data_IF_222890037240
#
_entry.id   IF_222890037240
#
_cell.length_a   1.000
_cell.length_b   1.000
_cell.length_c   1.000
_cell.angle_alpha   90.00
_cell.angle_beta   90.00
_cell.angle_gamma   90.00
#
_symmetry.space_group_name_H-M   'P 1'
#
loop_
_entity.id
_entity.type
_entity.pdbx_description
1 polymer ?
#
# COMPACT_ATOMS: atom_id res chain seq x y z
N UNK A 1 -8.85 1.48 8.80
CA UNK A 1 -8.98 1.42 7.45
C UNK A 1 -9.83 2.45 6.60
N UNK A 2 -9.60 2.35 5.45
CA UNK A 2 -10.60 3.57 4.71
C UNK A 2 -11.81 2.90 3.87
N UNK A 3 -12.55 3.68 3.57
CA UNK A 3 -14.38 3.59 3.01
C UNK A 3 -13.72 1.94 2.10
N UNK A 4 -14.88 1.57 2.19
CA UNK A 4 -15.03 0.21 1.02
C UNK A 4 -13.88 -1.33 1.33
N UNK A 5 -13.30 -0.77 2.62
CA UNK A 5 -12.40 -1.96 3.56
C UNK A 5 -12.85 -2.82 4.19
N UNK A 6 -13.29 -4.73 3.43
CA UNK A 6 -13.84 -5.43 4.06
C UNK A 6 -13.46 -6.20 5.66
N UNK A 7 -11.88 -5.58 5.77
CA UNK A 7 -10.82 -6.40 6.69
C UNK A 7 -10.71 -6.04 8.04
N UNK A 8 -12.23 -5.79 8.52
CA UNK A 8 -11.69 -5.06 10.02
C UNK A 8 -10.55 -3.65 10.29
N UNK A 9 -10.21 -2.98 9.06
CA UNK A 9 -9.99 -1.71 8.96
C UNK A 9 -7.93 -1.86 8.98
N UNK A 10 -7.42 -2.80 8.43
CA UNK A 10 -5.76 -2.76 8.03
C UNK A 10 -5.16 -1.28 8.22
N UNK A 11 -4.27 -1.46 8.38
CA UNK A 11 -3.52 -0.06 8.72
C UNK A 11 -2.91 -0.01 7.39
N UNK A 12 -2.44 -1.63 6.51
CA UNK A 12 -1.96 -1.03 5.13
C UNK A 12 -2.46 -0.22 4.59
N UNK A 13 -3.64 0.17 4.35
CA UNK A 13 -4.03 0.90 3.50
C UNK A 13 -3.79 2.49 3.65
N UNK A 14 -3.19 2.69 5.00
CA UNK A 14 -3.65 4.38 5.62
C UNK A 14 -1.96 4.20 6.25
N UNK A 15 -1.02 3.69 6.43
CA UNK A 15 0.21 4.11 6.70
C UNK A 15 1.08 2.76 6.56
N UNK A 16 1.92 2.97 6.32
CA UNK A 16 3.64 2.51 5.88
C UNK A 16 4.68 2.64 6.49
N UNK A 17 5.69 2.23 6.89
CA UNK A 17 6.84 2.70 7.26
C UNK A 17 8.05 2.57 6.03
N UNK A 18 8.60 3.27 5.95
CA UNK A 18 9.37 3.80 4.51
C UNK A 18 10.57 3.58 4.93
N UNK A 19 11.31 3.49 6.35
CA UNK A 19 12.45 3.34 7.02
C UNK A 19 12.18 3.51 8.37
N UNK A 20 13.01 2.98 8.77
CA UNK A 20 13.35 2.89 10.64
C UNK A 20 12.78 4.14 11.29
N UNK A 21 12.53 5.63 10.79
CA UNK A 21 12.17 6.38 11.55
C UNK A 21 10.90 7.16 10.58
N UNK A 22 10.42 7.08 9.70
CA UNK A 22 9.64 7.44 9.03
C UNK A 22 8.65 7.01 8.28
N UNK A 23 7.24 7.35 7.94
CA UNK A 23 6.19 6.87 7.75
C UNK A 23 5.82 7.48 6.51
N UNK A 24 4.75 6.51 5.71
CA UNK A 24 3.93 7.23 4.45
C UNK A 24 2.75 6.96 4.99
N UNK A 25 2.05 8.04 5.00
CA UNK A 25 0.23 7.81 5.50
C UNK A 25 -0.41 8.72 4.32
N UNK A 26 -1.47 8.22 4.25
CA UNK A 26 -2.37 8.48 3.52
C UNK A 26 -3.06 9.86 3.71
N UNK A 27 -3.67 10.35 3.73
CA UNK A 27 -4.48 11.61 3.45
C UNK A 27 -5.34 11.82 2.07
N UNK A 28 -6.91 12.29 3.15
CA UNK A 28 -8.13 12.95 1.59
C UNK A 28 -7.79 14.35 2.03
N UNK A 29 -8.04 14.88 0.76
CA UNK A 29 -8.07 16.30 0.43
C UNK A 29 -9.26 16.48 0.73
N UNK A 30 -10.18 16.82 -0.20
CA UNK A 30 -11.75 16.76 0.26
C UNK A 30 -12.08 16.45 1.45
N UNK A 31 -12.86 17.84 2.04
CA UNK A 31 -13.65 17.65 2.96
C UNK A 31 -14.65 16.79 3.31
N UNK A 32 -15.68 16.89 1.82
CA UNK A 32 -16.95 16.17 2.32
C UNK A 32 -16.92 14.75 1.45
N UNK A 33 -15.42 13.58 1.53
CA UNK A 33 -15.19 12.55 1.56
C UNK A 33 -14.93 12.19 2.61
N UNK A 34 -15.42 10.42 2.41
CA UNK A 34 -16.15 9.97 3.64
C UNK A 34 -14.72 9.78 4.67
N UNK A 35 -13.67 9.45 3.81
CA UNK A 35 -12.29 9.30 4.17
C UNK A 35 -11.65 10.78 4.91
N UNK A 36 -11.76 11.68 4.70
CA UNK A 36 -11.16 12.85 5.52
C UNK A 36 -11.24 12.83 6.77
N UNK A 37 -12.29 12.52 7.55
CA UNK A 37 -12.16 12.84 9.00
C UNK A 37 -11.58 12.14 9.79
N UNK A 38 -11.23 10.54 8.75
CA UNK A 38 -10.72 9.42 9.60
C UNK A 38 -9.40 9.70 9.52
N UNK A 39 -8.98 9.60 8.12
CA UNK A 39 -7.37 10.42 7.63
C UNK A 39 -6.71 11.19 8.56
N UNK A 40 -7.58 12.34 8.70
CA UNK A 40 -7.15 13.33 9.82
C UNK A 40 -7.35 13.10 10.73
N UNK A 41 -7.36 12.46 11.53
CA UNK A 41 -7.40 11.76 13.05
C UNK A 41 -6.76 11.19 12.71
N UNK A 42 -5.92 9.48 11.87
CA UNK A 42 -4.61 9.41 11.96
C UNK A 42 -3.33 10.04 11.97
N UNK A 43 -3.60 10.87 11.06
CA UNK A 43 -2.64 11.91 10.95
C UNK A 43 -2.34 12.92 11.85
N UNK A 44 -3.04 13.25 12.71
CA UNK A 44 -3.14 13.86 14.06
C UNK A 44 -2.56 12.80 14.97
N UNK A 45 -2.66 11.70 15.19
CA UNK A 45 -2.19 10.97 16.36
C UNK A 45 -0.66 10.37 15.91
N UNK A 46 -0.70 10.23 14.67
CA UNK A 46 1.13 9.64 14.25
C UNK A 46 1.80 10.98 14.28
N UNK A 47 1.47 12.46 14.36
CA UNK A 47 1.79 13.46 14.55
C UNK A 47 2.27 13.70 15.94
N UNK A 48 1.66 12.90 16.79
CA UNK A 48 1.76 12.90 18.33
C UNK A 48 2.77 11.96 18.73
N UNK A 49 3.11 10.88 18.04
CA UNK A 49 3.51 9.78 18.19
C UNK A 49 5.03 9.73 18.62
N UNK A 50 6.67 9.51 18.89
CA UNK A 50 7.71 9.55 19.34
C UNK A 50 7.87 8.00 18.92
N UNK A 51 9.13 7.77 19.08
CA UNK A 51 10.10 6.46 18.62
C UNK A 51 10.63 6.57 19.88
N UNK A 52 11.06 5.20 20.17
CA UNK A 52 11.25 5.01 21.46
C UNK A 52 13.14 5.79 21.90
N UNK A 53 13.18 6.04 20.99
CA UNK A 53 14.63 7.75 21.70
C UNK A 53 14.05 8.67 21.60
N UNK A 54 12.71 8.68 21.88
CA UNK A 54 12.06 10.27 22.24
C UNK A 54 12.02 10.95 20.89
N UNK A 55 12.25 10.80 19.68
CA UNK A 55 12.33 11.83 18.38
C UNK A 55 10.87 11.77 18.11
N UNK A 56 10.76 12.55 17.15
CA UNK A 56 9.58 12.74 16.70
C UNK A 56 9.26 11.95 15.23
N UNK A 57 8.30 11.10 15.48
CA UNK A 57 8.51 10.63 14.06
C UNK A 57 8.34 10.98 12.87
N UNK A 58 9.62 10.91 11.67
CA UNK A 58 8.91 11.62 10.22
C UNK A 58 7.77 11.09 9.70
N UNK A 59 7.15 12.11 9.37
CA UNK A 59 5.33 11.54 8.07
C UNK A 59 5.65 12.52 6.72
N UNK A 60 5.41 11.38 5.97
CA UNK A 60 5.59 11.93 4.70
C UNK A 60 3.93 11.27 3.50
N UNK A 61 3.19 12.64 3.57
CA UNK A 61 1.61 12.80 3.37
C UNK A 61 1.66 12.43 1.79
N UNK A 62 0.66 11.26 1.41
CA UNK A 62 0.59 11.18 0.09
C UNK A 62 -0.87 11.04 -0.14
N UNK A 63 -1.69 11.81 -0.89
CA UNK A 63 -2.87 11.71 -1.18
C UNK A 63 -3.40 10.20 -1.42
N UNK A 64 -4.86 10.48 -1.32
CA UNK A 64 -5.65 9.80 -1.39
C UNK A 64 -5.92 9.18 -3.18
N UNK A 65 -5.97 8.63 -4.31
CA UNK A 65 -6.55 8.22 -4.92
C UNK A 65 -7.87 8.53 -5.44
N UNK A 66 -8.50 9.17 -6.69
CA UNK A 66 -9.99 9.68 -6.68
C UNK A 66 -11.12 8.29 -6.95
N UNK A 67 -12.28 8.56 -6.17
CA UNK A 67 -13.16 7.98 -6.15
C UNK A 67 -13.31 6.75 -7.26
N UNK A 68 -13.16 5.60 -6.60
CA UNK A 68 -13.47 4.27 -7.81
C UNK A 68 -14.80 3.40 -7.67
N UNK A 69 -15.62 3.68 -7.63
CA UNK A 69 -17.43 3.04 -7.74
C UNK A 69 -17.51 1.42 -8.59
N UNK A 70 -17.55 0.47 -8.28
CA UNK A 70 -17.94 -0.38 -9.07
C UNK A 70 -19.28 -1.00 -8.58
N UNK A 71 -20.19 -1.26 -9.41
CA UNK A 71 -22.01 -2.20 -8.85
C UNK A 71 -22.29 -1.65 -7.50
N UNK A 72 -22.14 0.31 -7.98
CA UNK A 72 -22.89 1.00 -6.68
C UNK A 72 -22.02 0.70 -5.32
N UNK A 73 -20.89 0.21 -5.27
CA UNK A 73 -20.18 -0.19 -4.35
C UNK A 73 -18.64 0.73 -4.21
N UNK A 74 -18.36 1.23 -3.48
CA UNK A 74 -16.97 1.99 -3.52
C UNK A 74 -16.12 1.34 -3.14
N UNK A 75 -14.68 1.21 -4.03
CA UNK A 75 -13.62 0.64 -3.91
C UNK A 75 -12.70 1.18 -2.98
N UNK A 76 -12.10 0.22 -1.95
CA UNK A 76 -10.55 0.59 -1.15
C UNK A 76 -9.95 0.69 -1.97
N UNK A 77 -9.29 1.70 -3.05
CA UNK A 77 -8.39 2.26 -3.37
C UNK A 77 -7.52 3.33 -2.83
N UNK A 78 -6.23 2.49 -2.42
CA UNK A 78 -5.07 3.18 -1.80
C UNK A 78 -3.64 3.15 -2.14
N UNK A 79 -2.68 4.03 -2.26
CA UNK A 79 -1.23 4.30 -2.76
C UNK A 79 -0.62 3.19 -1.76
N UNK A 80 -1.25 3.19 -0.95
CA UNK A 80 -0.54 2.80 0.80
C UNK A 80 0.16 1.74 0.54
N UNK A 81 -1.48 0.58 -0.43
CA UNK A 81 -1.35 -0.61 -0.41
C UNK A 81 0.08 -1.06 -1.23
N UNK A 82 0.97 -0.08 -1.18
CA UNK A 82 2.62 -0.76 -1.93
C UNK A 82 3.33 -1.81 -1.67
N UNK A 83 4.32 -2.65 -2.01
CA UNK A 83 4.45 -3.72 -1.81
C UNK A 83 6.18 -3.18 -2.17
N UNK A 84 7.02 -3.38 -1.64
CA UNK A 84 8.37 -3.32 -1.33
C UNK A 84 9.41 -4.58 -1.24
N UNK A 85 9.87 -4.91 -2.58
CA UNK A 85 10.88 -5.91 -2.46
C UNK A 85 12.17 -5.75 -2.60
N UNK A 86 12.94 -6.62 -3.21
CA UNK A 86 14.37 -6.42 -2.84
C UNK A 86 14.86 -5.06 -3.50
N UNK A 87 14.61 -5.20 -4.99
CA UNK A 87 15.17 -4.03 -5.81
C UNK A 87 14.12 -3.02 -6.31
N UNK A 88 13.02 -3.60 -6.28
CA UNK A 88 11.74 -2.92 -6.59
C UNK A 88 10.80 -2.36 -5.63
N UNK A 89 10.34 -1.72 -6.26
CA UNK A 89 8.95 -1.15 -4.63
C UNK A 89 7.93 -0.93 -6.12
N UNK A 90 6.51 -1.60 -6.05
CA UNK A 90 5.54 -2.01 -6.43
C UNK A 90 4.14 -1.07 -6.09
N UNK A 91 3.79 0.21 -6.85
CA UNK A 91 2.72 0.99 -6.22
C UNK A 91 1.82 0.56 -7.30
N UNK A 92 0.47 0.49 -6.59
CA UNK A 92 -1.01 0.68 -7.23
C UNK A 92 -1.26 2.01 -7.80
N UNK A 93 -1.42 1.79 -8.92
CA UNK A 93 -2.21 3.14 -9.67
C UNK A 93 -3.71 3.00 -10.41
N UNK A 94 -4.33 4.04 -10.69
CA UNK A 94 -5.78 3.68 -10.84
C UNK A 94 -6.19 5.11 -11.71
N UNK A 95 -5.45 5.18 -12.46
CA UNK A 95 -5.33 6.36 -13.91
C UNK A 95 -6.13 7.74 -13.56
N UNK A 96 -5.38 8.35 -12.44
CA UNK A 96 -5.76 9.84 -12.28
C UNK A 96 -4.23 10.29 -12.43
N UNK A 97 -4.74 11.83 -12.04
CA UNK A 97 -3.59 13.24 -12.05
C UNK A 97 -2.66 12.38 -11.06
N UNK A 98 -3.09 12.17 -9.73
CA UNK A 98 -2.57 12.04 -8.21
C UNK A 98 -1.48 10.65 -8.43
N UNK A 99 -1.43 9.99 -9.81
CA UNK A 99 -0.03 8.85 -9.75
C UNK A 99 0.42 9.12 -10.05
N UNK A 100 0.85 9.87 -10.90
CA UNK A 100 2.21 10.70 -10.65
C UNK A 100 3.39 11.24 -9.56
N UNK A 101 2.51 11.96 -9.22
CA UNK A 101 2.69 12.45 -7.96
C UNK A 101 2.99 11.65 -6.42
N UNK A 102 2.61 10.64 -6.65
CA UNK A 102 2.63 9.67 -5.50
C UNK A 102 4.03 8.66 -5.83
N UNK A 103 4.12 8.10 -7.37
CA UNK A 103 5.25 7.41 -7.77
C UNK A 103 6.36 8.61 -7.48
N UNK A 104 6.24 9.77 -7.83
CA UNK A 104 7.63 10.58 -7.64
C UNK A 104 8.19 10.74 -5.69
N UNK A 105 6.96 11.03 -5.12
CA UNK A 105 7.40 10.97 -3.58
C UNK A 105 7.63 9.61 -3.43
N UNK A 106 7.08 8.24 -3.84
CA UNK A 106 7.78 6.44 -2.87
C UNK A 106 9.16 6.92 -3.59
N UNK A 107 9.42 7.03 -4.93
CA UNK A 107 10.71 6.91 -5.53
C UNK A 107 11.62 7.42 -4.33
N UNK A 108 11.58 9.12 -4.14
CA UNK A 108 12.32 9.57 -3.26
C UNK A 108 12.52 8.87 -1.81
N UNK A 109 11.66 7.87 -1.52
CA UNK A 109 11.75 7.39 0.21
C UNK A 109 12.23 6.05 -0.01
N UNK A 110 12.68 5.37 -1.46
CA UNK A 110 13.76 4.48 -1.83
C UNK A 110 14.36 4.66 -2.62
N UNK A 111 15.49 5.79 -2.34
CA UNK A 111 16.52 5.68 -3.48
C UNK A 111 17.38 4.78 -4.30
N UNK A 112 17.78 3.46 -3.15
CA UNK A 112 17.68 2.25 -3.54
C UNK A 112 17.08 1.25 -4.39
N UNK A 113 15.61 1.90 -4.94
CA UNK A 113 15.28 0.95 -5.31
C UNK A 113 14.18 1.53 -7.03
N UNK A 114 13.87 0.57 -7.51
CA UNK A 114 13.17 0.74 -8.71
C UNK A 114 11.65 1.23 -8.51
N UNK A 115 11.07 2.58 -8.72
CA UNK A 115 9.73 2.29 -8.03
C UNK A 115 8.82 2.47 -9.98
N UNK A 116 8.19 1.11 -9.39
CA UNK A 116 7.22 0.93 -10.81
C UNK A 116 5.57 0.96 -10.18
N UNK A 117 5.26 1.88 -11.16
CA UNK A 117 3.57 1.76 -10.70
C UNK A 117 2.84 0.59 -11.56
N UNK A 118 1.71 -0.01 -10.91
CA UNK A 118 0.96 -0.97 -11.72
C UNK A 118 -0.30 -0.47 -12.07
N UNK A 119 -1.38 -0.56 -12.96
CA UNK A 119 -2.51 -0.31 -12.88
C UNK A 119 -3.00 -1.05 -12.38
N UNK A 120 -4.32 -0.65 -10.92
CA UNK A 120 -4.86 -1.75 -10.24
C UNK A 120 -6.06 -1.84 -10.32
N UNK A 121 -6.71 -0.63 -11.44
CA UNK A 121 -8.31 -0.03 -11.54
C UNK A 121 -9.10 -1.57 -11.64
N UNK A 122 -8.68 -2.58 -12.27
CA UNK A 122 -9.30 -3.74 -12.78
C UNK A 122 -8.88 -5.08 -11.34
N UNK A 123 -7.63 -4.52 -10.84
CA UNK A 123 -7.37 -5.81 -9.94
C UNK A 123 -8.48 -5.66 -8.13
N UNK A 124 -8.59 -4.12 -8.17
CA UNK A 124 -9.42 -3.90 -6.87
C UNK A 124 -10.87 -4.11 -6.55
N UNK A 125 -11.56 -4.64 -8.06
CA UNK A 125 -12.40 -5.82 -8.09
C UNK A 125 -12.36 -7.05 -7.16
N UNK A 126 -11.33 -7.36 -6.40
CA UNK A 126 -11.22 -8.66 -5.93
C UNK A 126 -10.81 -7.92 -4.61
N UNK A 127 -11.51 -6.96 -3.92
CA UNK A 127 -11.21 -6.51 -2.45
C UNK A 127 -10.12 -6.50 -1.86
N UNK A 128 -9.15 -6.25 -2.78
CA UNK A 128 -7.49 -6.33 -2.58
C UNK A 128 -6.86 -6.21 -3.40
N UNK A 129 -5.72 -5.31 -3.58
CA UNK A 129 -4.76 -4.97 -3.75
C UNK A 129 -3.05 -5.76 -3.60
N UNK A 130 -2.11 -5.44 -4.55
CA UNK A 130 -0.88 -6.50 -4.55
C UNK A 130 -0.38 -6.74 -3.12
N UNK A 131 -0.53 -6.11 -1.39
CA UNK A 131 -0.44 -6.38 -0.82
C UNK A 131 -1.45 -7.24 0.25
N UNK A 132 -2.19 -7.58 -0.52
CA UNK A 132 -2.82 -8.61 0.18
C UNK A 132 -2.97 -10.02 -0.27
N UNK A 133 -2.17 -9.87 -1.62
CA UNK A 133 -1.71 -11.13 -2.40
C UNK A 133 -0.11 -11.65 -2.65
N UNK A 134 0.57 -11.21 -1.60
CA UNK A 134 2.22 -11.53 -1.21
C UNK A 134 2.39 -11.85 0.12
N UNK A 135 2.88 -12.31 0.07
CA UNK A 135 3.76 -12.56 1.89
C UNK A 135 5.24 -12.75 1.56
N UNK A 136 5.95 -11.81 2.28
CA UNK A 136 7.39 -11.71 2.44
C UNK A 136 7.85 -12.88 3.19
N UNK A 137 8.95 -13.44 2.65
CA UNK A 137 9.39 -14.72 3.05
C UNK A 137 11.33 -14.24 3.46
N UNK A 138 11.69 -13.29 4.81
CA UNK A 138 12.69 -12.88 4.85
C UNK A 138 14.61 -13.57 4.49
N UNK A 139 15.07 -13.28 3.75
CA UNK A 139 16.26 -14.46 3.80
C UNK A 139 17.02 -14.03 4.84
N UNK A 140 17.10 -15.62 5.59
CA UNK A 140 18.39 -15.79 7.01
C UNK A 140 19.16 -15.68 6.62
N UNK A 141 20.07 -13.85 6.94
CA UNK A 141 21.53 -14.29 7.24
C UNK A 141 22.23 -14.90 7.70
N UNK A 142 22.43 -15.60 6.95
CA UNK A 142 23.39 -16.90 7.37
C UNK A 142 24.08 -18.23 6.82
N UNK A 143 22.96 -18.31 5.54
CA UNK A 143 23.22 -19.58 4.54
C UNK A 143 23.66 -19.06 3.44
N UNK A 144 24.62 -18.61 2.64
CA UNK A 144 25.34 -18.91 1.96
C UNK A 144 25.65 -20.90 1.93
N UNK A 145 24.78 -21.13 0.89
CA UNK A 145 25.72 -22.25 -0.06
C UNK A 145 24.20 -23.37 -0.93
N UNK A 146 24.17 -23.13 -1.70
CA UNK A 146 23.10 -24.18 -2.34
C UNK A 146 21.30 -24.12 -2.29
N UNK A 147 20.73 -23.37 -2.95
CA UNK A 147 19.84 -24.32 -3.84
C UNK A 147 19.26 -23.02 -4.37
N UNK A 148 18.87 -23.61 -6.17
CA UNK A 148 18.26 -23.21 -6.71
C UNK A 148 16.57 -23.15 -6.69
N UNK A 149 16.06 -21.97 -6.55
CA UNK A 149 14.63 -21.68 -5.73
C UNK A 149 13.88 -21.48 -6.94
N UNK A 150 13.33 -23.02 -7.42
CA UNK A 150 11.82 -22.62 -8.37
C UNK A 150 10.64 -22.11 -7.63
N UNK A 151 9.84 -20.96 -8.13
CA UNK A 151 8.46 -20.31 -8.05
C UNK A 151 7.83 -21.08 -8.19
N UNK A 152 6.60 -21.88 -7.28
CA UNK A 152 5.60 -22.38 -7.71
C UNK A 152 4.42 -21.53 -7.35
N UNK A 153 4.09 -21.77 -8.33
CA UNK A 153 2.31 -21.18 -8.85
C UNK A 153 1.39 -21.94 -8.60
N UNK A 154 0.95 -22.17 -7.65
CA UNK A 154 -0.70 -22.71 -7.31
C UNK A 154 -1.53 -22.57 -8.32
N UNK A 155 -1.51 -22.89 -9.45
CA UNK A 155 -3.26 -22.64 -10.12
C UNK A 155 -4.04 -23.85 -9.83
N UNK A 156 -5.02 -23.44 -9.16
CA UNK A 156 -6.11 -23.97 -9.03
C UNK A 156 -7.32 -23.83 -10.50
N UNK A 157 -7.42 -24.83 -10.98
CA UNK A 157 -8.50 -24.88 -12.44
C UNK A 157 -8.81 -26.27 -12.37
N UNK A 158 -10.51 -25.20 -12.02
CA UNK A 158 -11.71 -26.04 -12.75
C UNK A 158 -12.64 -27.06 -11.93
N UNK A 159 -13.65 -27.59 -11.54
CA UNK A 159 -15.01 -27.60 -12.48
C UNK A 159 -16.28 -27.05 -12.29
N UNK A 160 -16.62 -26.20 -13.55
CA UNK A 160 -18.21 -26.60 -13.26
C UNK A 160 -19.05 -28.20 -13.59
N UNK A 161 -20.09 -28.12 -12.97
CA UNK A 161 -20.96 -29.19 -12.73
C UNK A 161 -22.30 -28.62 -12.33
N UNK A 162 -23.34 -28.90 -13.74
CA UNK A 162 -24.47 -28.73 -14.21
C UNK A 162 -25.30 -28.04 -13.01
#
# INVERSE_FOLDING_TARGET
>A
GIVGDDTDGHVDDTVRFANVDTVIAAVEEEKRDENYALLQKNLKDLKEMRLLNGKQLNIIEIPMPDEIVYEDQRLPASYANFYVANDVVVVPTYRCDKDVKVLDVIEQCFPDRRVVGIDSTEIIWGLGSFHCLSQQEPVVRGARDTFSSSVHFQSHSRTNHY
#
